data_IF_282986391477
#
_entry.id   IF_282986391477
#
_cell.length_a   1.000
_cell.length_b   1.000
_cell.length_c   1.000
_cell.angle_alpha   90.00
_cell.angle_beta   90.00
_cell.angle_gamma   90.00
#
_symmetry.space_group_name_H-M   'P 1'
#
loop_
_entity.id
_entity.type
_entity.pdbx_description
1 polymer ?
#
# COMPACT_ATOMS: atom_id res chain seq x y z
N UNK A 1 -54.70 19.12 10.67
CA UNK A 1 -53.55 18.59 9.29
C UNK A 1 -52.72 19.75 9.28
N UNK A 2 -51.38 19.89 9.92
CA UNK A 2 -50.38 20.61 9.18
C UNK A 2 -49.31 20.02 9.51
N UNK A 3 -48.51 18.46 9.07
CA UNK A 3 -47.25 18.37 9.13
C UNK A 3 -45.98 18.79 9.22
N UNK A 4 -45.38 19.44 10.57
CA UNK A 4 -44.08 19.96 9.94
C UNK A 4 -43.39 19.07 10.48
N UNK A 5 -42.42 19.04 8.73
CA UNK A 5 -41.54 17.97 8.69
C UNK A 5 -39.95 18.63 8.76
N UNK A 6 -39.30 18.47 10.30
CA UNK A 6 -37.68 19.33 10.29
C UNK A 6 -36.98 18.76 9.27
N UNK A 7 -36.45 19.47 8.34
CA UNK A 7 -35.31 19.57 7.14
C UNK A 7 -34.14 19.21 8.44
N UNK A 8 -33.46 17.97 8.17
CA UNK A 8 -32.60 17.09 8.85
C UNK A 8 -31.10 17.95 7.93
N UNK A 9 -30.21 19.29 8.15
CA UNK A 9 -29.18 19.26 7.59
C UNK A 9 -28.54 18.28 7.25
N UNK A 10 -28.10 17.60 6.64
CA UNK A 10 -27.02 16.35 6.59
C UNK A 10 -26.05 17.17 5.84
N UNK A 11 -25.10 17.30 7.34
CA UNK A 11 -23.74 17.90 6.55
C UNK A 11 -22.68 16.77 6.85
N UNK A 12 -22.64 16.91 5.09
CA UNK A 12 -21.68 15.49 4.40
C UNK A 12 -20.15 16.43 4.68
N UNK A 13 -19.76 16.02 5.60
CA UNK A 13 -18.46 16.03 5.66
C UNK A 13 -17.17 15.57 4.36
N UNK A 14 -17.29 16.36 3.49
CA UNK A 14 -16.19 15.46 2.59
C UNK A 14 -14.57 15.84 2.94
N UNK A 15 -14.43 15.53 3.75
CA UNK A 15 -12.49 15.71 4.46
C UNK A 15 -11.66 14.06 4.12
N UNK A 16 -11.90 14.02 2.72
CA UNK A 16 -10.73 13.44 2.50
C UNK A 16 -10.18 13.73 1.55
N UNK A 17 -9.52 14.28 1.57
CA UNK A 17 -7.85 15.02 1.26
C UNK A 17 -7.35 14.14 1.14
N UNK A 18 -6.72 13.03 -0.09
CA UNK A 18 -5.90 11.75 0.62
C UNK A 18 -4.96 11.99 1.47
N UNK A 19 -4.86 11.11 2.22
CA UNK A 19 -3.69 11.19 3.53
C UNK A 19 -2.50 10.56 2.41
N UNK A 20 -1.35 11.33 2.62
CA UNK A 20 -0.40 10.80 2.30
C UNK A 20 0.10 9.24 2.77
N UNK A 21 0.56 7.98 1.84
CA UNK A 21 0.43 7.18 2.65
C UNK A 21 1.77 6.90 3.74
N UNK A 22 1.37 6.30 4.67
CA UNK A 22 2.11 6.25 5.59
C UNK A 22 3.49 5.49 5.26
N UNK A 23 4.19 4.49 3.63
CA UNK A 23 4.75 4.05 3.16
C UNK A 23 5.10 4.94 2.19
N UNK A 24 6.85 4.05 2.03
CA UNK A 24 7.27 4.70 0.58
C UNK A 24 7.32 3.13 -0.13
N UNK A 25 7.62 3.50 -1.49
CA UNK A 25 7.93 2.25 -2.02
C UNK A 25 8.56 2.55 -3.41
N UNK A 26 9.79 1.79 -3.27
CA UNK A 26 11.00 1.44 -4.29
C UNK A 26 11.30 0.89 -5.28
N UNK A 27 11.58 0.43 -6.32
CA UNK A 27 12.04 -0.73 -7.05
C UNK A 27 13.12 -0.75 -6.75
N UNK A 28 13.48 -1.96 -6.55
CA UNK A 28 15.16 -2.68 -6.21
C UNK A 28 14.90 -4.04 -7.09
N UNK A 29 15.91 -4.63 -6.99
CA UNK A 29 16.74 -5.76 -7.05
C UNK A 29 16.95 -6.41 -5.76
N UNK A 30 17.07 -8.24 -6.35
CA UNK A 30 17.36 -9.02 -4.97
C UNK A 30 18.97 -9.17 -5.44
N UNK A 31 19.67 -9.13 -4.90
CA UNK A 31 21.50 -9.06 -4.59
C UNK A 31 21.91 -10.38 -5.19
N UNK A 32 21.36 -11.46 -4.98
CA UNK A 32 21.55 -12.62 -5.31
C UNK A 32 21.17 -13.37 -6.50
N UNK A 33 19.93 -13.13 -6.87
CA UNK A 33 19.45 -13.33 -8.28
C UNK A 33 19.05 -12.54 -9.02
N UNK A 34 18.84 -11.34 -8.82
CA UNK A 34 18.82 -10.01 -10.38
C UNK A 34 17.12 -9.85 -10.17
N UNK A 35 16.59 -10.65 -9.09
CA UNK A 35 14.64 -10.23 -9.24
C UNK A 35 14.41 -9.00 -9.07
N UNK A 36 13.28 -8.55 -9.86
CA UNK A 36 12.56 -6.99 -9.00
C UNK A 36 12.14 -7.79 -7.77
N UNK A 37 12.24 -6.91 -7.24
CA UNK A 37 11.80 -6.29 -6.08
C UNK A 37 11.45 -4.77 -5.72
N UNK A 38 10.18 -5.23 -4.76
CA UNK A 38 9.53 -3.71 -4.05
C UNK A 38 10.16 -3.58 -2.57
N UNK A 39 10.62 -2.22 -2.06
CA UNK A 39 11.44 -2.17 -0.99
C UNK A 39 10.44 -1.22 -0.43
N UNK A 40 9.78 -1.78 0.69
CA UNK A 40 8.62 -0.48 1.00
C UNK A 40 9.12 -0.03 2.63
N UNK A 41 9.09 1.14 2.76
CA UNK A 41 9.54 2.11 3.89
C UNK A 41 8.55 2.51 4.74
N UNK A 42 8.87 2.23 6.04
CA UNK A 42 7.84 2.98 7.06
C UNK A 42 8.10 4.47 7.18
N UNK A 43 7.40 5.43 6.96
CA UNK A 43 7.35 7.20 7.23
C UNK A 43 7.29 7.19 8.47
N UNK A 44 6.44 6.12 9.38
CA UNK A 44 5.94 6.17 10.77
C UNK A 44 6.37 5.35 11.35
N UNK A 45 6.14 5.52 12.88
CA UNK A 45 6.50 4.86 13.78
C UNK A 45 6.69 3.54 13.94
N UNK A 46 5.52 2.83 13.36
CA UNK A 46 5.15 1.79 12.86
C UNK A 46 4.06 1.36 11.38
N UNK A 47 3.96 0.90 10.53
CA UNK A 47 3.17 0.61 9.45
C UNK A 47 2.78 -0.91 9.53
N UNK A 48 2.03 -1.07 9.79
CA UNK A 48 1.58 -3.15 9.53
C UNK A 48 1.29 -2.90 8.11
N UNK A 49 2.17 -4.01 7.33
CA UNK A 49 1.30 -4.78 6.01
C UNK A 49 1.03 -5.31 6.00
N UNK A 50 -0.62 -5.37 5.63
CA UNK A 50 -1.55 -6.72 5.56
C UNK A 50 -1.23 -7.26 4.40
N UNK A 51 -1.06 -7.28 3.15
CA UNK A 51 -0.85 -7.64 1.94
C UNK A 51 -0.56 -6.92 1.16
N UNK A 52 0.50 -7.52 -0.22
CA UNK A 52 1.30 -7.07 -1.09
C UNK A 52 0.23 -7.60 -2.52
N UNK A 53 -0.18 -7.12 -3.65
CA UNK A 53 -0.08 -7.16 -4.64
C UNK A 53 0.59 -6.34 -5.84
N UNK A 54 1.24 -7.24 -6.84
CA UNK A 54 2.35 -6.94 -7.88
C UNK A 54 1.23 -6.92 -8.80
N UNK A 55 1.32 -6.30 -9.72
CA UNK A 55 0.31 -5.92 -11.25
C UNK A 55 -1.22 -6.69 -11.40
N UNK A 56 -1.58 -5.95 -10.47
CA UNK A 56 -3.25 -6.64 -10.46
C UNK A 56 -3.39 -7.89 -10.01
N UNK A 57 -1.87 -8.87 -8.92
CA UNK A 57 -1.76 -9.97 -8.91
C UNK A 57 -1.10 -10.96 -10.25
N UNK A 58 -0.90 -10.70 -11.45
CA UNK A 58 -0.10 -11.44 -12.73
C UNK A 58 1.40 -11.64 -12.41
N UNK A 59 2.38 -10.74 -11.08
CA UNK A 59 2.94 -11.01 -10.24
C UNK A 59 3.36 -11.82 -9.09
N UNK A 60 3.64 -12.58 -8.76
CA UNK A 60 3.89 -13.57 -7.12
C UNK A 60 4.25 -12.49 -6.24
N UNK A 61 4.29 -11.45 -5.14
CA UNK A 61 4.57 -11.28 -4.06
C UNK A 61 5.32 -12.48 -3.29
N UNK A 62 6.72 -12.14 -2.78
CA UNK A 62 7.27 -13.05 -2.15
C UNK A 62 7.57 -11.96 -1.07
N UNK A 63 7.58 -11.74 0.42
CA UNK A 63 7.70 -10.69 0.90
C UNK A 63 8.65 -11.57 1.85
N UNK A 64 9.44 -11.18 2.61
CA UNK A 64 10.84 -11.89 3.39
C UNK A 64 10.12 -11.72 4.64
N UNK A 65 8.93 -11.36 4.91
CA UNK A 65 8.63 -11.56 6.62
C UNK A 65 7.00 -12.06 6.38
N UNK A 66 6.59 -12.76 7.18
CA UNK A 66 5.31 -13.56 7.17
C UNK A 66 4.04 -12.17 7.19
N UNK A 67 3.45 -11.81 6.21
CA UNK A 67 2.37 -10.75 6.45
C UNK A 67 1.02 -11.60 7.12
N UNK A 68 0.28 -10.73 8.34
CA UNK A 68 0.56 -9.61 8.60
C UNK A 68 1.75 -8.95 8.61
N UNK A 69 2.84 -7.94 8.53
CA UNK A 69 4.33 -7.67 9.42
C UNK A 69 4.26 -5.87 9.46
N UNK A 70 4.64 -5.56 10.97
CA UNK A 70 4.93 -4.08 11.05
C UNK A 70 6.30 -3.82 10.55
N UNK A 71 6.47 -2.99 10.01
CA UNK A 71 7.73 -2.14 9.55
C UNK A 71 7.64 -0.96 10.66
N UNK A 72 8.66 -0.77 11.09
CA UNK A 72 9.13 0.22 12.03
C UNK A 72 10.02 1.26 11.61
N UNK A 73 9.64 2.45 11.81
CA UNK A 73 9.90 3.62 11.15
C UNK A 73 11.19 3.46 10.52
N UNK A 74 11.45 4.09 9.30
CA UNK A 74 12.23 4.07 8.70
C UNK A 74 13.26 2.74 8.00
N UNK A 75 12.48 1.76 8.62
CA UNK A 75 13.02 -0.11 8.38
C UNK A 75 12.33 -0.46 6.98
N UNK A 76 13.31 -1.69 6.12
CA UNK A 76 12.50 -1.58 4.85
C UNK A 76 11.90 -3.04 5.22
N UNK A 77 10.67 -3.27 4.45
CA UNK A 77 10.50 -4.64 4.12
C UNK A 77 10.36 -4.74 2.54
N UNK A 78 11.02 -6.19 2.48
CA UNK A 78 11.45 -6.54 0.86
C UNK A 78 10.47 -7.28 0.70
N UNK A 79 9.86 -7.09 -0.81
CA UNK A 79 9.22 -8.36 -1.13
C UNK A 79 9.40 -8.68 -2.53
N UNK A 80 10.02 -9.97 -2.85
CA UNK A 80 10.56 -10.11 -4.05
C UNK A 80 9.33 -10.54 -4.93
N UNK A 81 9.93 -10.60 -6.77
CA UNK A 81 8.44 -11.09 -7.57
C UNK A 81 9.44 -11.59 -8.77
N UNK A 82 10.18 -12.79 -8.32
CA UNK A 82 11.21 -13.77 -8.73
C UNK A 82 10.91 -13.36 -10.49
N UNK A 83 9.61 -14.33 -10.44
CA UNK A 83 9.17 -14.13 -12.12
C UNK A 83 8.44 -13.36 -13.05
N UNK A 84 8.35 -12.52 -12.06
CA UNK A 84 7.93 -11.35 -12.63
C UNK A 84 8.84 -10.31 -13.73
N UNK A 85 8.37 -10.25 -14.90
CA UNK A 85 9.08 -9.60 -16.10
C UNK A 85 9.94 -7.92 -15.78
N UNK A 86 8.74 -7.35 -15.21
CA UNK A 86 8.63 -5.90 -14.87
C UNK A 86 7.32 -5.78 -14.33
N UNK A 87 7.70 -5.09 -12.70
CA UNK A 87 7.19 -4.59 -11.87
C UNK A 87 6.47 -3.46 -12.41
N UNK A 88 5.36 -2.80 -13.03
CA UNK A 88 4.46 -1.59 -13.26
C UNK A 88 3.49 -0.90 -12.08
N UNK A 89 2.77 -1.70 -11.42
CA UNK A 89 1.75 -1.61 -10.30
C UNK A 89 2.30 -1.90 -9.12
N UNK A 90 1.81 -1.38 -8.03
CA UNK A 90 1.72 -2.27 -6.76
C UNK A 90 0.65 -2.13 -5.73
N UNK A 91 -0.44 -2.87 -5.23
CA UNK A 91 -1.35 -2.23 -4.14
C UNK A 91 -0.50 -2.51 -3.18
N UNK A 92 -0.63 -1.91 -1.50
CA UNK A 92 -0.13 -2.09 -0.67
C UNK A 92 -1.18 -1.77 0.52
N UNK A 93 -2.07 -3.26 0.73
CA UNK A 93 -2.82 -3.05 1.99
C UNK A 93 -1.78 -2.62 3.52
N UNK A 94 -2.39 -1.76 3.84
CA UNK A 94 -1.51 -0.92 5.66
C UNK A 94 -2.81 -1.28 6.83
N UNK A 95 -2.11 -1.02 7.73
CA UNK A 95 -2.95 -0.59 8.97
C UNK A 95 -3.30 0.84 8.72
N UNK A 96 -3.17 1.56 7.83
CA UNK A 96 -3.99 2.90 7.61
C UNK A 96 -4.76 3.18 5.97
N UNK A 97 -5.02 2.34 5.69
CA UNK A 97 -5.32 1.76 4.40
C UNK A 97 -4.89 1.33 3.16
N UNK A 98 -5.21 1.20 1.95
CA UNK A 98 -4.81 0.79 1.09
C UNK A 98 -3.93 1.85 -0.22
N UNK A 99 -2.97 1.37 -0.70
CA UNK A 99 -2.45 2.11 -1.55
C UNK A 99 -1.57 1.60 -2.77
N UNK A 100 -2.42 2.67 -3.84
CA UNK A 100 -1.52 2.11 -5.35
C UNK A 100 -0.77 2.84 -5.63
N UNK A 101 0.65 1.59 -6.36
CA UNK A 101 1.77 2.52 -6.70
C UNK A 101 1.91 2.43 -7.97
N UNK A 102 2.35 3.38 -8.81
CA UNK A 102 2.67 3.22 -10.19
C UNK A 102 3.97 3.65 -10.38
N UNK A 103 4.57 2.80 -11.28
CA UNK A 103 6.56 3.08 -11.78
C UNK A 103 6.53 3.10 -12.99
N UNK A 104 5.48 2.62 -13.59
CA UNK A 104 5.35 3.26 -15.28
C UNK A 104 4.99 4.46 -16.03
N UNK A 105 6.26 4.92 -16.12
CA UNK A 105 5.91 5.57 -17.51
C UNK A 105 6.35 4.51 -18.66
#
# INVERSE_FOLDING_TARGET
MKKYIPLLLMAVALSGCGAEPPITVELGHNPYWGSPQLQITAKKDAVTINSVTINRGNCKANAYEVLPYQVPFGDVLKVDSRYCQKIIEASISTSEGDYDFSFGN
#
